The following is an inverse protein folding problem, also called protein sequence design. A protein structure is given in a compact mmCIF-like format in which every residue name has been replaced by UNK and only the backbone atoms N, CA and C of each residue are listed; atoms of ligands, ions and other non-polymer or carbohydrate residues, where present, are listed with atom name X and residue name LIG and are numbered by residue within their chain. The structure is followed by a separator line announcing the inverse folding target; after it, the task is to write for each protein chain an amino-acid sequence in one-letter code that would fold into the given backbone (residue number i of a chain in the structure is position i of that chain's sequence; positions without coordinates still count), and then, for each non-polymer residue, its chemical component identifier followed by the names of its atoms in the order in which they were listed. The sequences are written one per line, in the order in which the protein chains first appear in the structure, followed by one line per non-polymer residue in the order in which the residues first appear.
data_IF_909752617537
#
_entry.id   IF_909752617537
#
_cell.length_a   1.000
_cell.length_b   1.000
_cell.length_c   1.000
_cell.angle_alpha   90.00
_cell.angle_beta   90.00
_cell.angle_gamma   90.00
#
_symmetry.space_group_name_H-M   'P 1'
#
loop_
_entity.id
_entity.type
_entity.pdbx_description
1 polymer ?
#
# COMPACT_ATOMS: atom_id res chain seq x y z
N UNK A 1 8.77 -17.87 6.49
CA UNK A 1 10.10 -17.83 6.03
C UNK A 1 10.92 -16.55 6.13
N UNK A 2 11.67 -16.50 6.89
CA UNK A 2 12.85 -15.49 7.02
C UNK A 2 13.65 -15.58 5.84
N UNK A 3 14.19 -14.16 4.86
CA UNK A 3 15.40 -13.89 4.58
C UNK A 3 16.03 -12.95 4.56
N UNK A 4 17.17 -12.93 5.19
CA UNK A 4 17.81 -11.82 5.54
C UNK A 4 19.07 -12.07 4.64
N UNK A 5 19.81 -10.73 4.62
CA UNK A 5 21.03 -11.71 4.30
C UNK A 5 22.17 -11.99 5.31
N UNK A 6 23.58 -11.81 5.34
CA UNK A 6 24.44 -13.11 5.73
C UNK A 6 24.88 -12.21 7.31
N UNK A 7 24.37 -11.33 7.69
CA UNK A 7 24.72 -10.51 8.92
C UNK A 7 24.19 -11.47 10.00
N UNK A 8 25.38 -11.77 11.45
CA UNK A 8 24.58 -12.62 12.41
C UNK A 8 24.28 -11.99 12.90
N UNK A 9 23.81 -10.88 13.08
CA UNK A 9 22.92 -10.19 14.05
C UNK A 9 21.74 -10.36 13.91
N UNK A 10 20.83 -10.63 12.45
CA UNK A 10 19.81 -10.89 11.86
C UNK A 10 19.22 -12.75 13.23
N UNK A 11 20.16 -13.60 13.26
CA UNK A 11 20.01 -14.49 13.56
C UNK A 11 19.90 -14.48 15.25
N UNK A 12 20.67 -13.20 15.73
CA UNK A 12 20.35 -12.92 17.38
C UNK A 12 19.09 -12.39 17.82
N UNK A 13 18.74 -11.22 16.50
CA UNK A 13 17.42 -11.04 16.52
C UNK A 13 16.11 -11.35 16.44
N UNK A 14 16.48 -12.73 15.43
CA UNK A 14 15.36 -13.04 15.53
C UNK A 14 15.33 -14.35 16.62
N UNK A 15 16.22 -14.95 17.45
CA UNK A 15 15.74 -15.32 18.59
C UNK A 15 15.65 -14.58 19.55
N UNK A 16 16.08 -13.35 19.88
CA UNK A 16 15.49 -12.14 21.03
C UNK A 16 14.02 -12.06 20.65
N UNK A 17 13.65 -11.98 19.26
CA UNK A 17 11.77 -11.37 19.30
C UNK A 17 11.02 -13.03 19.04
N UNK A 18 11.54 -14.00 19.77
CA UNK A 18 10.68 -15.22 20.03
C UNK A 18 10.28 -15.89 18.30
N UNK A 19 10.90 -15.83 17.11
CA UNK A 19 10.56 -16.20 16.08
C UNK A 19 10.97 -17.22 15.99
N UNK A 20 9.56 -18.37 15.76
CA UNK A 20 10.12 -19.63 15.32
C UNK A 20 10.28 -20.09 13.56
N UNK A 21 9.95 -19.22 12.83
CA UNK A 21 9.92 -19.23 11.33
C UNK A 21 11.70 -19.68 11.16
N UNK A 22 11.70 -20.42 9.81
CA UNK A 22 12.55 -21.53 9.20
C UNK A 22 13.59 -19.79 8.98
N UNK A 23 14.89 -19.43 8.72
CA UNK A 23 15.75 -18.40 8.80
C UNK A 23 16.81 -18.86 7.60
N UNK A 24 16.46 -18.40 6.25
CA UNK A 24 17.91 -18.80 5.33
C UNK A 24 18.34 -17.06 5.28
N UNK A 25 19.94 -17.38 4.53
CA UNK A 25 20.70 -16.72 4.24
C UNK A 25 21.63 -16.76 3.07
N UNK A 26 20.70 -17.46 1.81
CA UNK A 26 21.55 -17.86 0.67
C UNK A 26 21.37 -16.67 0.03
N UNK A 27 22.29 -15.84 -0.53
CA UNK A 27 22.58 -14.94 -1.61
C UNK A 27 21.57 -14.60 -2.26
N UNK A 28 20.80 -15.74 -3.49
CA UNK A 28 20.31 -15.91 -4.43
C UNK A 28 18.66 -15.47 -3.85
N UNK A 29 18.56 -15.83 -3.33
CA UNK A 29 17.23 -15.79 -1.95
C UNK A 29 16.84 -14.07 -1.40
N UNK A 30 18.16 -13.72 -1.06
CA UNK A 30 17.99 -12.17 -0.46
C UNK A 30 17.93 -11.49 -1.88
N UNK A 31 18.81 -11.51 -3.02
CA UNK A 31 18.54 -11.17 -4.00
C UNK A 31 17.40 -10.65 -4.60
N UNK A 32 16.20 -12.00 -4.63
CA UNK A 32 15.41 -12.20 -5.09
C UNK A 32 14.14 -10.92 -4.20
N UNK A 33 14.48 -11.52 -3.05
CA UNK A 33 13.49 -10.51 -1.51
C UNK A 33 13.58 -8.90 -2.25
N UNK A 34 14.81 -8.88 -2.58
CA UNK A 34 15.16 -7.25 -2.67
C UNK A 34 14.47 -6.78 -3.93
N UNK A 35 15.18 -7.83 -5.08
CA UNK A 35 14.55 -7.37 -6.27
C UNK A 35 12.59 -7.44 -6.27
N UNK A 36 12.28 -8.05 -5.64
CA UNK A 36 10.77 -8.10 -5.68
C UNK A 36 10.75 -6.38 -5.00
N UNK A 37 10.94 -5.27 -4.18
CA UNK A 37 11.13 -4.73 -4.10
C UNK A 37 11.22 -3.05 -4.94
N UNK A 38 12.17 -3.57 -6.03
CA UNK A 38 12.86 -2.58 -6.93
C UNK A 38 11.38 -1.32 -7.51
N UNK A 39 10.32 -2.29 -7.78
CA UNK A 39 9.13 -1.35 -8.15
C UNK A 39 8.77 -0.16 -6.90
N UNK A 40 8.86 -0.90 -5.84
CA UNK A 40 8.05 0.12 -4.77
C UNK A 40 9.74 0.75 -4.34
N UNK A 41 10.31 0.81 -4.47
CA UNK A 41 11.92 1.60 -4.12
C UNK A 41 12.02 2.75 -4.69
N UNK A 42 11.50 2.04 -6.83
CA UNK A 42 11.60 3.41 -7.64
C UNK A 42 10.90 4.39 -7.18
N UNK A 43 9.73 3.82 -7.01
CA UNK A 43 7.88 4.83 -7.07
C UNK A 43 8.26 5.77 -5.58
N UNK A 44 8.98 5.33 -4.61
CA UNK A 44 9.37 5.79 -3.44
C UNK A 44 10.14 6.75 -3.29
N UNK A 45 11.15 6.71 -4.25
CA UNK A 45 12.61 7.74 -5.03
C UNK A 45 11.94 8.75 -5.96
N UNK A 46 10.93 8.65 -6.82
CA UNK A 46 10.26 9.19 -7.58
C UNK A 46 9.37 10.70 -6.67
N UNK A 47 8.48 9.74 -5.52
CA UNK A 47 7.83 10.86 -4.88
C UNK A 47 8.43 11.37 -3.44
N UNK A 48 9.94 11.62 -3.64
CA UNK A 48 10.68 12.06 -3.17
C UNK A 48 10.46 11.72 -1.68
N UNK A 49 10.56 10.49 -1.52
CA UNK A 49 10.15 9.67 0.07
C UNK A 49 9.20 10.18 0.58
N UNK A 50 8.53 8.87 1.78
CA UNK A 50 7.82 9.59 2.50
C UNK A 50 8.62 9.98 3.35
N UNK A 51 7.69 11.26 4.43
CA UNK A 51 7.87 12.10 5.72
C UNK A 51 7.98 10.91 6.95
N UNK A 52 7.01 9.57 6.79
CA UNK A 52 6.58 8.61 8.51
C UNK A 52 6.36 7.95 7.92
N UNK A 53 6.66 6.66 8.74
CA UNK A 53 6.04 5.46 8.39
C UNK A 53 4.37 5.29 8.43
N UNK A 54 3.95 6.08 9.17
CA UNK A 54 2.62 6.10 9.07
C UNK A 54 1.87 7.20 7.72
N UNK A 55 2.57 7.96 7.12
CA UNK A 55 2.21 8.66 5.41
C UNK A 55 2.70 7.18 4.77
N UNK A 56 3.90 6.04 4.59
CA UNK A 56 4.00 5.34 3.63
C UNK A 56 2.67 3.85 4.15
N UNK A 57 2.50 3.70 5.13
CA UNK A 57 1.21 2.75 5.45
C UNK A 57 0.10 3.26 4.58
N UNK A 58 -0.53 4.57 4.88
CA UNK A 58 -1.56 5.13 4.65
C UNK A 58 -1.59 4.96 3.50
N UNK A 59 -0.31 5.27 2.46
CA UNK A 59 -0.33 5.74 1.07
C UNK A 59 -0.26 3.53 0.44
N UNK A 60 0.50 2.40 1.11
CA UNK A 60 0.79 1.17 0.57
C UNK A 60 -0.87 0.67 0.55
N UNK A 61 -1.45 0.88 2.27
CA UNK A 61 -3.00 0.67 2.28
C UNK A 61 -3.77 0.69 1.25
N UNK A 62 -3.68 1.59 0.38
CA UNK A 62 -4.77 2.22 -1.03
C UNK A 62 -3.93 2.05 -2.31
N UNK A 63 -2.81 2.13 -2.62
CA UNK A 63 -1.93 2.02 -3.48
C UNK A 63 -2.38 0.83 -4.46
N UNK A 64 -2.42 -0.36 -3.59
CA UNK A 64 -2.18 -1.44 -5.07
C UNK A 64 -3.60 -1.46 -5.13
N UNK A 65 -4.44 -1.25 -4.73
CA UNK A 65 -6.18 -1.43 -5.36
C UNK A 65 -6.39 -0.12 -6.44
N UNK A 66 -5.88 1.00 -5.90
CA UNK A 66 -5.69 2.19 -6.99
C UNK A 66 -4.65 1.42 -8.54
N UNK A 67 -3.91 1.39 -8.04
CA UNK A 67 -3.37 1.03 -9.42
C UNK A 67 -3.86 -0.57 -9.83
N UNK A 68 -4.25 -1.84 -9.45
CA UNK A 68 -5.12 -2.50 -9.84
C UNK A 68 -6.20 -1.94 -10.96
N UNK A 69 -7.03 -0.76 -10.83
CA UNK A 69 -7.83 -0.18 -11.74
C UNK A 69 -7.44 0.53 -12.58
N UNK A 70 -5.99 0.41 -12.99
CA UNK A 70 -5.38 1.01 -13.75
C UNK A 70 -4.58 0.47 -14.49
N UNK A 71 -4.39 -0.68 -13.80
CA UNK A 71 -3.51 -1.50 -15.40
C UNK A 71 -4.12 -2.34 -15.00
N UNK A 72 -4.34 -1.91 -17.06
CA UNK A 72 -5.32 -2.93 -17.50
C UNK A 72 -4.34 -3.42 -18.86
N UNK A 73 -4.52 -4.76 -18.99
CA UNK A 73 -3.68 -5.52 -19.50
C UNK A 73 -4.17 -4.95 -21.24
N UNK A 74 -3.46 -4.42 -22.25
CA UNK A 74 -3.67 -4.31 -23.47
C UNK A 74 -3.38 -5.32 -24.34
N UNK A 75 -4.03 -6.48 -25.21
CA UNK A 75 -3.48 -7.40 -26.16
C UNK A 75 -3.01 -6.10 -27.23
N UNK A 76 -1.85 -6.47 -27.76
CA UNK A 76 -0.97 -5.69 -28.55
C UNK A 76 -1.63 -5.26 -29.75
N UNK A 77 -2.45 -5.67 -30.26
CA UNK A 77 -3.27 -4.73 -31.47
C UNK A 77 -4.70 -4.23 -30.41
N UNK A 78 -4.61 -3.58 -29.81
CA UNK A 78 -5.92 -3.04 -28.58
C UNK A 78 -5.56 -1.57 -29.61
N UNK A 79 -7.06 -1.20 -30.19
CA UNK A 79 -7.26 0.22 -30.83
C UNK A 79 -7.28 1.15 -29.93
N UNK A 80 -7.12 2.17 -30.32
CA UNK A 80 -7.04 3.60 -29.43
C UNK A 80 -8.33 3.60 -28.45
N UNK A 81 -9.39 3.56 -29.27
CA UNK A 81 -10.96 3.51 -28.65
C UNK A 81 -10.79 2.82 -27.64
N UNK A 82 -10.63 1.19 -27.54
CA UNK A 82 -10.98 0.05 -26.91
C UNK A 82 -10.05 0.85 -25.47
N UNK A 83 -8.55 1.28 -25.59
CA UNK A 83 -7.85 1.86 -24.90
C UNK A 83 -8.49 2.96 -23.66
N UNK A 84 -8.84 4.00 -24.41
CA UNK A 84 -9.77 5.23 -24.15
C UNK A 84 -10.48 4.82 -23.33
N UNK A 85 -12.16 3.94 -24.13
CA UNK A 85 -12.77 3.60 -23.29
C UNK A 85 -12.83 2.84 -22.13
N UNK A 86 -11.48 2.26 -21.90
CA UNK A 86 -11.07 1.25 -20.42
C UNK A 86 -10.47 2.52 -19.39
N UNK A 87 -10.00 3.25 -20.03
CA UNK A 87 -9.23 4.32 -19.09
C UNK A 87 -10.31 4.85 -18.52
N UNK A 88 -11.74 5.56 -19.13
CA UNK A 88 -12.92 6.46 -18.90
C UNK A 88 -13.61 5.31 -17.50
N UNK A 89 -13.93 4.04 -17.63
CA UNK A 89 -13.95 3.16 -17.23
C UNK A 89 -13.46 3.00 -15.58
N UNK A 90 -12.16 3.10 -15.38
CA UNK A 90 -11.48 2.87 -14.56
C UNK A 90 -11.69 4.24 -13.69
N UNK A 91 -11.32 5.84 -14.10
CA UNK A 91 -11.68 6.45 -13.92
C UNK A 91 -13.15 7.31 -13.04
N UNK A 92 -14.25 6.57 -13.66
CA UNK A 92 -15.53 6.74 -13.16
C UNK A 92 -15.94 5.44 -12.35
N UNK A 93 -15.11 4.53 -12.00
CA UNK A 93 -15.00 3.59 -10.83
C UNK A 93 -14.26 4.22 -9.27
N UNK A 94 -13.07 5.24 -10.04
CA UNK A 94 -12.40 6.00 -8.85
C UNK A 94 -13.11 6.73 -8.59
N UNK A 95 -14.54 7.54 -9.29
CA UNK A 95 -14.77 8.78 -8.42
C UNK A 95 -15.95 8.05 -8.19
N UNK A 96 -16.56 7.05 -8.26
CA UNK A 96 -17.40 6.73 -7.03
C UNK A 96 -16.92 6.47 -5.90
N UNK A 97 -15.80 5.53 -6.00
CA UNK A 97 -15.25 4.76 -4.77
C UNK A 97 -14.39 6.39 -3.90
N UNK A 98 -14.33 7.11 -4.50
CA UNK A 98 -13.48 8.30 -3.93
C UNK A 98 -14.42 9.38 -3.27
N UNK A 99 -15.49 9.18 -4.09
CA UNK A 99 -16.91 10.10 -3.42
C UNK A 99 -17.26 9.46 -2.66
N UNK A 100 -17.62 8.21 -2.34
CA UNK A 100 -18.44 7.67 -1.96
C UNK A 100 -17.60 7.02 -0.17
N UNK A 101 -15.97 7.61 -0.16
CA UNK A 101 -15.19 7.43 0.93
C UNK A 101 -15.63 8.66 1.50
N UNK A 102 -15.59 9.82 0.87
CA UNK A 102 -16.09 10.78 1.63
C UNK A 102 -17.12 11.55 2.00
N UNK A 103 -18.45 10.31 1.84
CA UNK A 103 -19.40 10.56 2.32
C UNK A 103 -18.80 9.16 3.88
N UNK A 104 -18.80 8.49 3.79
CA UNK A 104 -18.71 7.26 4.49
C UNK A 104 -17.87 8.06 5.94
N UNK A 105 -16.67 8.98 5.64
CA UNK A 105 -15.96 9.60 6.86
C UNK A 105 -16.45 10.81 7.26
N UNK A 106 -17.78 11.43 6.71
CA UNK A 106 -18.44 12.37 7.39
C UNK A 106 -19.63 11.57 8.55
N UNK A 107 -18.65 11.53 9.88
CA UNK A 107 -19.41 11.33 11.22
C UNK A 107 -19.81 12.49 11.57
N UNK A 108 -20.93 12.49 11.88
CA UNK A 108 -21.77 13.98 12.59
C UNK A 108 -21.20 13.38 13.99
N UNK A 109 -20.74 15.09 14.28
CA UNK A 109 -19.95 15.00 15.25
C UNK A 109 -21.36 15.27 16.23
N UNK A 110 -21.32 14.46 17.27
CA UNK A 110 -22.22 14.19 18.41
C UNK A 110 -21.85 15.55 18.89
N UNK A 111 -22.49 16.65 19.07
CA UNK A 111 -22.85 17.51 20.21
C UNK A 111 -23.62 16.98 21.50
N UNK A 112 -22.48 17.01 22.33
CA UNK A 112 -22.64 16.77 23.50
C UNK A 112 -23.39 18.25 24.44
N UNK A 113 -24.77 17.91 24.63
CA UNK A 113 -25.46 18.60 25.47
C UNK A 113 -25.11 18.47 26.61
N UNK A 114 -24.40 19.52 27.53
CA UNK A 114 -24.17 19.06 28.98
C UNK A 114 -25.83 20.24 29.36
N UNK A 115 -26.16 19.34 30.10
CA UNK A 115 -27.41 19.59 31.19
C UNK A 115 -26.95 20.47 31.98
N UNK A 116 -26.77 21.81 32.36
CA UNK A 116 -27.16 22.24 33.83
C UNK A 116 -28.03 22.06 34.81
N UNK A 117 -28.01 21.37 35.44
CA UNK A 117 -28.72 21.55 36.78
C UNK A 117 -28.76 22.34 37.28
N UNK A 118 -29.85 23.24 37.61
CA UNK A 118 -29.56 24.62 38.86
C UNK A 118 -30.56 23.82 40.10
N UNK A 119 -29.52 23.39 40.85
CA UNK A 119 -30.21 23.93 42.61
C UNK A 119 -30.34 25.17 42.62
#
# INVERSE_FOLDING_TARGET
MMITDKLRSYGAARAKMGFHVEHRQHKALNNRAENSHQPTRRRERIMKRFKSSHQAQRFLSVHDQVANLFHIPYPGAAIADFRRASRERAFATWREISMTSAIADSRPLRIASFGSAVD
#
